data_IF_387451268664
#
_entry.id   IF_387451268664
#
_cell.length_a   1.000
_cell.length_b   1.000
_cell.length_c   1.000
_cell.angle_alpha   90.00
_cell.angle_beta   90.00
_cell.angle_gamma   90.00
#
_symmetry.space_group_name_H-M   'P 1'
#
loop_
_entity.id
_entity.type
_entity.pdbx_description
1 polymer ?
#
# COMPACT_ATOMS: atom_id res chain seq x y z
N UNK A 1 -40.62 42.60 71.85
CA UNK A 1 -39.11 42.92 72.05
C UNK A 1 -38.82 41.42 71.76
N UNK A 2 -38.06 41.06 70.67
CA UNK A 2 -38.12 39.41 70.36
C UNK A 2 -37.06 39.80 69.23
N UNK A 3 -36.02 39.18 69.46
CA UNK A 3 -34.68 39.21 68.22
C UNK A 3 -34.86 37.83 67.71
N UNK A 4 -35.47 38.08 66.27
CA UNK A 4 -34.80 36.44 65.49
C UNK A 4 -33.78 36.85 64.71
N UNK A 5 -32.48 36.20 64.97
CA UNK A 5 -31.04 36.14 64.47
C UNK A 5 -31.23 35.01 63.04
N UNK A 6 -30.79 35.32 61.71
CA UNK A 6 -30.92 34.37 60.53
C UNK A 6 -29.35 33.87 60.63
N UNK A 7 -28.83 32.93 60.41
CA UNK A 7 -27.82 32.28 59.93
C UNK A 7 -28.10 32.13 58.51
N UNK A 8 -27.00 33.11 57.66
CA UNK A 8 -26.22 32.39 56.50
C UNK A 8 -25.56 31.65 56.24
N UNK A 9 -25.83 30.23 55.60
CA UNK A 9 -24.92 29.56 55.20
C UNK A 9 -24.45 29.20 54.21
N UNK A 10 -22.94 29.65 53.91
CA UNK A 10 -22.59 29.81 52.37
C UNK A 10 -22.26 28.49 52.04
N UNK A 11 -22.53 28.13 50.66
CA UNK A 11 -21.92 26.83 50.37
C UNK A 11 -20.69 27.00 50.00
N UNK A 12 -19.75 26.21 49.77
CA UNK A 12 -18.51 26.13 49.30
C UNK A 12 -18.75 25.06 48.09
N UNK A 13 -18.66 25.85 46.68
CA UNK A 13 -18.44 24.97 45.63
C UNK A 13 -17.23 24.25 45.28
N UNK A 14 -16.76 22.94 45.48
CA UNK A 14 -15.37 22.18 45.52
C UNK A 14 -15.52 22.21 43.58
N UNK A 15 -14.57 22.52 43.58
CA UNK A 15 -14.44 22.38 42.33
C UNK A 15 -13.67 21.17 41.75
N UNK A 16 -13.52 20.40 41.15
CA UNK A 16 -13.07 19.40 40.84
C UNK A 16 -12.65 19.36 39.33
N UNK A 17 -11.16 19.77 39.59
CA UNK A 17 -10.04 20.26 38.49
C UNK A 17 -9.69 18.72 37.77
N UNK A 18 -10.45 18.08 37.11
CA UNK A 18 -9.78 16.97 36.33
C UNK A 18 -9.42 17.71 34.96
N UNK A 19 -8.07 17.66 35.57
CA UNK A 19 -6.90 17.90 34.71
C UNK A 19 -6.69 16.50 33.85
N UNK A 20 -7.32 17.02 32.08
CA UNK A 20 -7.59 16.15 31.11
C UNK A 20 -6.20 16.09 30.68
N UNK A 21 -5.37 14.74 30.96
CA UNK A 21 -4.65 14.59 30.39
C UNK A 21 -4.26 14.35 28.63
N UNK A 22 -3.65 15.44 28.49
CA UNK A 22 -3.60 15.36 27.00
C UNK A 22 -3.17 13.67 26.38
N UNK A 23 -4.08 13.51 25.35
CA UNK A 23 -4.18 11.98 24.61
C UNK A 23 -2.81 11.96 24.12
N UNK A 24 -1.58 11.09 24.76
CA UNK A 24 -0.38 11.40 23.67
C UNK A 24 -0.46 10.96 22.57
N UNK A 25 -0.16 11.63 21.33
CA UNK A 25 -0.41 11.27 19.55
C UNK A 25 0.29 10.20 19.58
N UNK A 26 -0.05 9.19 18.23
CA UNK A 26 0.51 8.17 18.10
C UNK A 26 1.83 8.29 17.40
N UNK A 27 3.10 7.59 17.94
CA UNK A 27 4.19 8.07 17.98
C UNK A 27 4.58 7.29 16.46
N UNK A 28 4.90 8.16 15.35
CA UNK A 28 5.48 7.28 13.99
C UNK A 28 7.04 7.90 13.56
N UNK A 29 7.50 6.74 13.75
CA UNK A 29 9.07 6.93 13.23
C UNK A 29 9.08 7.54 11.79
N UNK A 30 9.96 8.43 11.74
CA UNK A 30 10.63 9.23 10.48
C UNK A 30 11.39 8.50 10.14
N UNK A 31 10.74 7.93 8.28
CA UNK A 31 11.62 6.63 7.92
C UNK A 31 13.23 7.62 7.35
N UNK A 32 14.65 7.53 8.05
CA UNK A 32 15.66 7.13 7.50
C UNK A 32 16.11 6.53 6.37
N UNK A 33 16.56 7.25 5.31
CA UNK A 33 16.93 6.48 3.73
C UNK A 33 17.45 7.00 2.91
N UNK A 34 18.31 6.28 2.33
CA UNK A 34 19.33 6.55 1.49
C UNK A 34 19.38 6.19 0.02
N UNK A 35 19.06 6.93 -1.15
CA UNK A 35 18.84 6.48 -2.43
C UNK A 35 20.17 5.93 -3.12
N UNK A 36 20.21 4.99 -3.73
CA UNK A 36 21.34 4.85 -4.91
C UNK A 36 21.06 3.98 -6.26
N UNK A 37 21.91 4.56 -7.19
CA UNK A 37 22.04 4.42 -8.62
C UNK A 37 23.28 3.80 -8.84
N UNK A 38 23.01 1.77 -9.18
CA UNK A 38 24.16 1.22 -9.35
C UNK A 38 23.84 0.79 -10.75
N UNK A 39 25.29 0.59 -11.76
CA UNK A 39 25.47 -0.17 -12.80
C UNK A 39 25.08 -1.49 -12.47
N UNK A 40 23.98 -1.90 -13.73
CA UNK A 40 23.72 -3.06 -13.72
C UNK A 40 24.22 -4.36 -13.46
N UNK A 41 25.64 -4.50 -12.94
CA UNK A 41 27.00 -5.44 -13.18
C UNK A 41 27.80 -5.27 -11.46
N UNK A 42 26.90 -4.65 -10.48
CA UNK A 42 27.26 -4.13 -9.02
C UNK A 42 28.72 -5.46 -9.00
N UNK A 43 29.79 -5.26 -8.42
CA UNK A 43 30.80 -5.88 -8.24
C UNK A 43 31.11 -6.32 -6.82
N UNK A 44 30.66 -5.67 -5.87
CA UNK A 44 31.19 -5.69 -3.80
C UNK A 44 30.24 -5.25 -3.12
N UNK A 45 30.18 -5.53 -1.75
CA UNK A 45 29.00 -5.46 -1.26
C UNK A 45 29.14 -4.04 -0.88
N UNK A 46 27.80 -3.90 -0.87
CA UNK A 46 27.50 -1.90 -0.58
C UNK A 46 27.22 -1.97 1.21
N UNK A 47 28.08 -1.31 1.73
CA UNK A 47 27.80 -0.50 3.28
C UNK A 47 26.71 0.23 3.35
N UNK A 48 26.23 -0.16 4.46
CA UNK A 48 24.81 0.72 4.55
C UNK A 48 25.26 1.88 5.67
N UNK A 49 24.95 3.11 5.51
CA UNK A 49 25.01 4.55 6.53
C UNK A 49 24.05 3.98 7.96
N UNK A 50 23.15 3.45 8.11
CA UNK A 50 22.33 3.14 9.03
C UNK A 50 22.23 1.44 8.88
N UNK A 51 21.66 1.20 10.11
CA UNK A 51 21.24 -0.57 9.59
C UNK A 51 19.79 -0.53 9.29
N UNK A 52 19.29 -1.41 8.17
CA UNK A 52 18.23 -1.65 7.59
C UNK A 52 17.09 -1.87 8.18
N UNK A 53 15.89 -1.37 7.98
CA UNK A 53 14.27 -1.86 8.26
C UNK A 53 14.24 -2.98 6.52
N UNK A 54 14.49 -2.36 5.60
CA UNK A 54 13.94 -2.58 4.34
C UNK A 54 14.78 -2.26 2.99
N UNK A 55 14.91 -2.97 2.13
CA UNK A 55 15.87 -2.17 1.15
C UNK A 55 14.83 -2.47 0.18
N UNK A 56 14.50 -1.46 -0.98
CA UNK A 56 14.24 -1.27 -2.01
C UNK A 56 14.64 -1.51 -3.08
N UNK A 57 14.49 -2.86 -3.98
CA UNK A 57 15.05 -2.09 -5.46
C UNK A 57 14.39 -2.59 -6.39
N UNK A 58 14.35 -1.67 -7.85
CA UNK A 58 14.25 -1.48 -8.59
C UNK A 58 15.24 -1.58 -10.05
N UNK A 59 14.61 -2.32 -11.16
CA UNK A 59 15.80 -2.15 -12.39
C UNK A 59 15.34 -1.74 -13.02
N UNK A 60 16.09 -1.31 -14.64
CA UNK A 60 15.44 -0.97 -15.72
C UNK A 60 16.69 -2.29 -16.88
N UNK A 61 15.60 -2.81 -17.61
CA UNK A 61 15.56 -4.33 -18.49
C UNK A 61 14.54 -5.52 -18.35
N UNK A 62 14.90 -6.23 -18.62
CA UNK A 62 14.07 -7.77 -18.17
C UNK A 62 14.95 -8.88 -18.02
N UNK A 63 16.28 -8.91 -17.11
CA UNK A 63 16.81 -9.53 -16.32
C UNK A 63 16.63 -9.71 -14.85
N UNK A 64 17.32 -10.35 -14.41
CA UNK A 64 16.97 -10.63 -13.11
C UNK A 64 18.03 -10.09 -12.07
N UNK A 65 17.03 -10.02 -10.95
CA UNK A 65 18.52 -9.71 -9.88
C UNK A 65 18.31 -10.21 -8.67
N UNK A 66 19.23 -11.23 -7.71
CA UNK A 66 19.34 -11.56 -6.45
C UNK A 66 19.88 -10.47 -5.61
N UNK A 67 19.49 -10.76 -4.36
CA UNK A 67 19.98 -10.22 -3.24
C UNK A 67 20.26 -11.30 -2.01
N UNK A 68 21.55 -10.59 -1.64
CA UNK A 68 21.54 -11.41 -0.04
C UNK A 68 21.80 -10.19 0.69
N UNK A 69 21.37 -10.53 1.98
CA UNK A 69 21.90 -9.25 2.95
C UNK A 69 22.89 -9.72 4.43
N UNK A 70 23.68 -9.27 4.66
CA UNK A 70 24.31 -9.38 5.95
C UNK A 70 23.35 -8.53 6.92
N UNK A 71 23.73 -9.26 8.29
CA UNK A 71 23.29 -8.91 9.73
C UNK A 71 23.90 -9.36 10.38
N UNK A 72 23.99 -9.64 11.69
CA UNK A 72 24.53 -10.09 13.16
C UNK A 72 25.22 -11.16 12.72
N UNK A 73 24.06 -12.26 12.15
CA UNK A 73 24.62 -13.71 11.99
C UNK A 73 25.52 -13.87 10.90
N UNK A 74 25.69 -13.15 10.35
CA UNK A 74 26.44 -13.26 8.92
C UNK A 74 25.71 -12.77 7.54
N UNK A 75 26.59 -13.39 6.21
CA UNK A 75 25.42 -13.84 5.16
C UNK A 75 24.00 -14.24 4.94
N UNK A 76 23.02 -13.79 4.83
CA UNK A 76 22.19 -14.92 3.99
C UNK A 76 22.10 -15.48 3.10
N UNK A 77 21.49 -16.72 2.74
CA UNK A 77 21.28 -16.98 1.79
C UNK A 77 20.65 -16.18 -0.05
N UNK A 78 21.44 -16.32 -0.65
CA UNK A 78 21.16 -15.52 -2.22
C UNK A 78 19.75 -15.79 -2.39
N UNK A 79 18.69 -14.77 -2.58
CA UNK A 79 17.43 -15.03 -3.05
C UNK A 79 17.01 -14.17 -4.50
N UNK A 80 16.26 -14.68 -5.30
CA UNK A 80 15.89 -13.57 -6.43
C UNK A 80 14.77 -12.81 -6.14
N UNK A 81 14.62 -11.53 -6.52
CA UNK A 81 13.68 -10.28 -6.63
C UNK A 81 12.65 -10.96 -7.55
N UNK A 82 10.89 -11.06 -7.06
CA UNK A 82 10.30 -10.67 -7.95
C UNK A 82 10.39 -9.46 -8.57
N UNK A 83 10.07 -9.42 -9.81
CA UNK A 83 10.26 -8.12 -10.58
C UNK A 83 8.67 -7.95 -11.55
N UNK A 84 7.84 -6.94 -11.78
CA UNK A 84 7.26 -6.75 -13.00
C UNK A 84 7.21 -5.03 -13.48
N UNK A 85 6.38 -5.34 -14.72
CA UNK A 85 6.72 -3.49 -14.92
C UNK A 85 4.78 -2.87 -14.05
N UNK A 86 5.66 -1.97 -13.84
CA UNK A 86 4.80 -0.93 -12.81
C UNK A 86 5.16 0.57 -13.05
N UNK A 87 4.43 1.07 -13.19
CA UNK A 87 4.40 2.49 -13.63
C UNK A 87 3.30 3.22 -12.82
N UNK A 88 2.98 4.54 -13.06
CA UNK A 88 1.82 5.58 -12.96
C UNK A 88 2.03 5.69 -14.13
N UNK A 89 2.48 6.12 -15.26
CA UNK A 89 2.03 6.03 -16.78
C UNK A 89 1.70 4.77 -17.10
N UNK A 90 0.10 4.98 -17.80
CA UNK A 90 -0.24 3.87 -18.81
C UNK A 90 0.72 3.78 -20.31
N UNK A 91 1.92 4.14 -20.80
CA UNK A 91 2.96 4.07 -21.70
C UNK A 91 3.49 3.03 -21.33
N UNK A 92 4.56 2.45 -22.30
CA UNK A 92 5.59 1.50 -21.87
C UNK A 92 6.67 1.98 -20.82
N UNK A 93 6.48 0.77 -19.95
CA UNK A 93 7.56 1.06 -18.66
C UNK A 93 8.47 0.49 -18.93
N UNK A 94 9.98 1.13 -19.47
CA UNK A 94 11.00 0.38 -19.71
C UNK A 94 12.13 -0.29 -18.30
N UNK A 95 10.75 0.34 -17.12
CA UNK A 95 11.89 0.00 -15.93
C UNK A 95 11.15 -1.68 -15.19
N UNK A 96 11.37 -2.31 -14.54
CA UNK A 96 11.21 -3.16 -13.54
C UNK A 96 10.91 -2.83 -12.55
N UNK A 97 9.69 -3.07 -11.89
CA UNK A 97 9.43 -2.72 -10.27
C UNK A 97 9.82 -4.07 -9.52
N UNK A 98 10.58 -3.86 -9.06
CA UNK A 98 11.16 -4.99 -7.80
C UNK A 98 10.16 -5.23 -6.60
N UNK A 99 10.59 -5.36 -5.24
CA UNK A 99 10.04 -5.33 -4.59
C UNK A 99 11.06 -3.85 -3.08
N UNK A 100 9.55 -4.93 -1.83
CA UNK A 100 10.69 -3.98 -1.00
C UNK A 100 11.15 -4.91 -0.05
N UNK A 101 12.22 -5.47 0.13
CA UNK A 101 12.52 -6.56 0.88
C UNK A 101 12.89 -6.54 2.60
N UNK A 102 12.51 -7.42 3.24
CA UNK A 102 12.63 -7.39 4.64
C UNK A 102 14.26 -7.36 4.99
N UNK A 103 14.70 -6.67 5.68
CA UNK A 103 16.33 -6.36 6.39
C UNK A 103 16.29 -6.25 7.41
N UNK A 104 15.99 -6.82 8.25
CA UNK A 104 16.49 -6.13 9.76
C UNK A 104 17.05 -6.12 10.39
N UNK A 105 18.12 -4.72 11.12
CA UNK A 105 18.96 -5.14 11.17
C UNK A 105 20.00 -5.18 10.21
N UNK A 106 20.18 -5.31 8.85
CA UNK A 106 21.23 -5.94 8.15
C UNK A 106 22.40 -4.41 8.05
N UNK A 107 23.13 -4.65 7.63
CA UNK A 107 24.46 -3.40 7.53
C UNK A 107 25.17 -3.49 6.42
N UNK A 108 25.00 -4.37 5.29
CA UNK A 108 25.50 -4.40 4.11
C UNK A 108 24.77 -5.37 3.36
N UNK A 109 24.34 -5.34 1.98
CA UNK A 109 24.00 -5.60 1.31
C UNK A 109 24.81 -6.49 -0.51
N UNK A 110 24.62 -7.59 -0.97
CA UNK A 110 25.36 -7.27 -2.45
C UNK A 110 23.92 -7.83 -3.54
N UNK A 111 24.20 -7.82 -4.46
CA UNK A 111 23.35 -7.46 -5.71
C UNK A 111 23.85 -8.59 -7.06
N UNK A 112 23.33 -9.46 -6.97
CA UNK A 112 23.57 -9.82 -8.73
C UNK A 112 22.76 -9.84 -9.93
N UNK A 113 23.06 -9.51 -10.79
CA UNK A 113 22.31 -9.83 -12.05
C UNK A 113 22.73 -10.51 -13.07
N UNK A 114 21.40 -10.87 -14.08
CA UNK A 114 21.22 -11.71 -14.90
C UNK A 114 20.68 -11.16 -16.16
N UNK A 115 21.08 -11.56 -17.38
CA UNK A 115 20.35 -10.74 -18.57
C UNK A 115 20.81 -9.60 -19.34
N UNK A 116 19.20 -8.83 -19.03
CA UNK A 116 19.63 -7.55 -19.79
C UNK A 116 19.19 -6.61 -18.38
N UNK A 117 19.97 -6.43 -17.37
CA UNK A 117 19.81 -5.27 -16.55
C UNK A 117 21.24 -4.22 -16.83
N UNK A 118 20.38 -2.71 -16.62
CA UNK A 118 21.21 -1.70 -17.48
C UNK A 118 21.45 -0.76 -16.31
N UNK A 119 20.43 -0.76 -15.50
CA UNK A 119 20.36 0.34 -14.09
C UNK A 119 19.97 -0.50 -12.60
N UNK A 120 20.30 -0.33 -11.40
CA UNK A 120 19.70 -0.27 -10.54
C UNK A 120 19.07 0.47 -9.65
N UNK A 121 18.19 0.99 -9.01
CA UNK A 121 17.83 1.64 -8.18
C UNK A 121 17.48 0.92 -7.20
N UNK A 122 18.44 1.40 -6.30
CA UNK A 122 18.06 1.05 -4.58
C UNK A 122 17.91 2.14 -3.77
N UNK A 123 16.67 1.47 -2.72
CA UNK A 123 16.33 2.30 -1.33
C UNK A 123 16.94 1.70 0.07
N UNK A 124 17.75 2.19 0.77
CA UNK A 124 18.03 1.89 2.02
C UNK A 124 17.16 2.31 2.63
N UNK A 125 16.46 1.53 4.00
CA UNK A 125 15.44 2.08 4.16
C UNK A 125 15.20 1.69 5.86
N UNK A 126 15.74 2.43 6.91
CA UNK A 126 14.97 2.29 8.12
C UNK A 126 13.32 3.19 8.69
N UNK A 127 12.83 2.70 8.58
CA UNK A 127 10.69 2.70 8.94
C UNK A 127 10.53 2.65 10.93
N UNK A 128 11.71 2.29 11.71
CA UNK A 128 11.64 2.19 12.93
C UNK A 128 12.10 2.66 13.82
N UNK A 129 13.93 3.27 13.60
CA UNK A 129 14.72 4.32 14.20
C UNK A 129 15.21 5.17 13.94
N UNK A 130 13.75 6.09 13.37
CA UNK A 130 14.08 7.61 13.13
C UNK A 130 13.68 8.37 13.91
N UNK A 131 13.66 9.76 13.82
CA UNK A 131 13.04 10.44 14.61
C UNK A 131 11.70 10.05 15.27
N UNK A 132 11.31 10.41 16.15
CA UNK A 132 9.33 10.06 16.42
C UNK A 132 8.67 11.62 16.00
N UNK A 133 7.77 11.61 14.89
CA UNK A 133 6.99 12.25 14.58
C UNK A 133 5.76 11.94 15.27
N UNK A 134 5.25 12.96 15.97
CA UNK A 134 3.80 12.61 16.97
C UNK A 134 2.64 13.21 16.32
N UNK A 135 1.52 11.83 15.62
CA UNK A 135 0.60 12.47 14.81
C UNK A 135 -0.86 12.34 15.91
N UNK A 136 -1.65 13.11 15.74
CA UNK A 136 -3.17 12.78 16.06
C UNK A 136 -3.45 11.17 16.24
N UNK A 137 -3.97 10.41 17.58
CA UNK A 137 -3.85 9.40 17.40
C UNK A 137 -5.28 9.04 16.23
N UNK A 138 -4.95 8.28 15.39
CA UNK A 138 -6.16 7.91 14.32
C UNK A 138 -6.85 6.68 15.07
N UNK A 139 -7.76 7.37 14.76
CA UNK A 139 -9.40 6.07 15.10
C UNK A 139 -9.47 5.10 14.38
N UNK A 140 -9.57 4.35 14.63
CA UNK A 140 -9.68 3.07 13.43
C UNK A 140 -11.19 3.25 12.67
N UNK A 141 -11.44 3.65 11.41
CA UNK A 141 -13.01 3.73 11.43
C UNK A 141 -13.53 2.83 10.65
N UNK A 142 -15.09 2.75 10.39
CA UNK A 142 -15.44 1.57 9.15
C UNK A 142 -15.51 2.17 7.85
N UNK A 143 -14.45 1.42 6.87
CA UNK A 143 -14.52 1.66 5.67
C UNK A 143 -15.90 2.18 4.79
N UNK A 144 -15.84 3.00 4.08
CA UNK A 144 -16.92 3.61 3.13
C UNK A 144 -16.37 4.01 2.06
N UNK A 145 -17.40 3.42 0.91
CA UNK A 145 -17.33 3.63 -0.50
C UNK A 145 -18.58 4.59 -0.98
N UNK A 146 -18.43 5.63 -1.61
CA UNK A 146 -19.22 6.75 -1.65
C UNK A 146 -20.46 6.42 -0.54
N UNK A 147 -19.74 6.52 0.58
CA UNK A 147 -21.17 7.08 1.84
C UNK A 147 -21.62 5.71 2.47
N UNK A 148 -21.32 4.69 1.53
CA UNK A 148 -21.63 3.42 2.04
C UNK A 148 -20.52 2.30 2.62
N UNK A 149 -21.21 2.02 3.87
CA UNK A 149 -20.42 1.10 5.03
C UNK A 149 -20.01 -0.15 4.80
N UNK A 150 -18.43 -0.51 4.56
CA UNK A 150 -17.56 -2.00 4.61
C UNK A 150 -17.52 -2.41 5.94
N UNK A 151 -17.77 -3.61 6.08
CA UNK A 151 -17.76 -4.41 7.39
C UNK A 151 -15.77 -4.13 6.92
N UNK A 152 -15.17 -3.42 7.22
CA UNK A 152 -13.38 -3.89 7.41
C UNK A 152 -12.73 -2.27 8.13
N UNK A 153 -11.93 -2.64 9.00
CA UNK A 153 -11.36 -1.49 9.69
C UNK A 153 -9.92 -1.01 8.67
N UNK A 154 -10.75 0.23 9.00
CA UNK A 154 -10.09 1.31 8.06
C UNK A 154 -8.96 2.17 8.46
N UNK A 155 -7.74 2.33 7.79
CA UNK A 155 -6.78 3.42 8.68
C UNK A 155 -6.34 4.35 7.47
N UNK A 156 -7.12 5.58 7.45
CA UNK A 156 -6.24 6.20 6.06
C UNK A 156 -5.09 6.55 6.25
N UNK A 157 -4.38 7.37 5.27
CA UNK A 157 -2.94 7.65 4.92
C UNK A 157 -2.96 8.23 6.69
N UNK A 158 -2.90 9.07 6.94
CA UNK A 158 -2.28 9.90 8.09
C UNK A 158 -2.84 8.83 8.85
N UNK A 159 -3.83 7.95 9.72
CA UNK A 159 -4.06 6.99 10.52
C UNK A 159 -2.77 5.80 10.36
N UNK A 160 -2.46 5.65 9.62
CA UNK A 160 -1.23 4.55 9.10
C UNK A 160 0.49 5.43 9.27
N UNK A 161 0.43 6.82 9.38
CA UNK A 161 1.46 7.40 9.32
C UNK A 161 2.39 7.27 7.85
N UNK A 162 1.13 7.84 7.26
CA UNK A 162 1.93 8.10 5.46
C UNK A 162 2.83 9.53 5.62
N UNK A 163 4.28 9.65 5.28
CA UNK A 163 4.80 10.60 4.96
C UNK A 163 4.13 11.32 3.55
N UNK A 164 3.65 12.46 3.43
CA UNK A 164 2.57 13.46 2.71
C UNK A 164 3.72 13.48 1.93
N UNK A 165 4.76 14.47 2.10
CA UNK A 165 5.88 15.07 1.55
C UNK A 165 6.18 14.59 0.65
N UNK A 166 6.38 13.27 0.25
CA UNK A 166 6.72 12.10 -0.68
C UNK A 166 5.80 12.21 -1.83
N UNK A 167 4.72 12.79 -1.97
CA UNK A 167 3.66 13.26 -2.95
C UNK A 167 4.38 14.57 -3.53
N UNK A 168 5.21 15.43 -3.03
CA UNK A 168 5.50 16.58 -3.43
C UNK A 168 7.11 16.27 -3.97
N UNK A 169 7.49 17.01 -5.38
CA UNK A 169 8.87 17.56 -6.05
C UNK A 169 9.56 18.67 -5.17
N UNK A 170 10.80 18.53 -5.09
CA UNK A 170 11.52 19.78 -4.54
C UNK A 170 11.36 20.89 -4.42
N UNK A 171 10.25 21.13 -5.61
CA UNK A 171 9.89 22.26 -5.87
C UNK A 171 8.30 22.76 -5.19
N UNK A 172 7.77 22.02 -4.95
CA UNK A 172 6.59 22.53 -4.44
C UNK A 172 5.52 21.43 -5.39
N UNK A 173 5.73 21.12 -6.29
CA UNK A 173 5.17 20.34 -7.40
C UNK A 173 4.37 19.30 -6.62
N UNK A 174 2.89 18.31 -6.83
CA UNK A 174 2.56 17.46 -6.89
C UNK A 174 3.32 16.91 -7.87
N UNK A 175 3.97 15.55 -7.22
CA UNK A 175 4.61 14.96 -8.35
C UNK A 175 3.98 13.80 -9.29
N UNK A 176 2.65 13.34 -8.75
CA UNK A 176 1.92 12.68 -9.63
C UNK A 176 0.24 13.17 -9.21
N UNK A 177 -0.24 14.40 -9.97
CA UNK A 177 -1.68 14.63 -10.35
C UNK A 177 -2.46 13.76 -10.06
N UNK A 178 -3.37 13.81 -9.00
CA UNK A 178 -4.81 12.86 -8.75
C UNK A 178 -5.48 12.94 -10.47
N UNK A 179 -5.58 11.79 -11.36
CA UNK A 179 -6.21 12.02 -12.05
C UNK A 179 -7.33 11.04 -12.01
N UNK A 180 -8.95 10.74 -12.52
CA UNK A 180 -10.03 9.90 -12.42
C UNK A 180 -10.85 9.19 -13.62
N UNK A 181 -11.36 8.22 -13.55
CA UNK A 181 -11.40 7.49 -14.68
C UNK A 181 -12.82 6.38 -13.89
N UNK A 182 -13.31 5.86 -14.85
CA UNK A 182 -14.39 5.03 -14.68
C UNK A 182 -13.90 3.41 -14.60
N UNK A 183 -14.43 2.70 -13.33
CA UNK A 183 -14.18 1.69 -13.11
C UNK A 183 -14.69 0.86 -13.94
N UNK A 184 -14.02 -0.40 -14.53
CA UNK A 184 -14.15 -1.47 -15.46
C UNK A 184 -14.25 -2.84 -14.62
N UNK A 185 -12.94 -2.85 -13.61
CA UNK A 185 -12.51 -4.07 -13.22
C UNK A 185 -11.77 -3.57 -12.01
N UNK A 186 -11.41 -4.87 -11.32
CA UNK A 186 -10.72 -5.11 -9.85
C UNK A 186 -9.25 -6.02 -10.04
N UNK A 187 -8.45 -5.57 -9.60
CA UNK A 187 -7.64 -6.72 -9.02
C UNK A 187 -6.89 -6.77 -7.95
N UNK A 188 -6.70 -7.84 -7.96
CA UNK A 188 -5.51 -8.67 -6.68
C UNK A 188 -4.44 -9.07 -6.54
N UNK A 189 -3.64 -8.30 -5.79
CA UNK A 189 -2.12 -8.71 -5.81
C UNK A 189 -1.98 -8.87 -4.43
N UNK A 190 -0.38 -9.26 -4.20
CA UNK A 190 0.18 -9.63 -3.32
C UNK A 190 1.24 -9.07 -3.38
N UNK A 191 2.28 -8.23 -1.59
CA UNK A 191 3.24 -7.69 -1.84
C UNK A 191 4.22 -8.52 -2.51
N UNK A 192 4.86 -9.51 -2.11
CA UNK A 192 5.32 -11.07 -2.70
C UNK A 192 6.72 -11.02 -2.41
N UNK A 193 6.93 -10.12 -1.10
CA UNK A 193 8.33 -9.90 -0.67
C UNK A 193 8.87 -11.57 -0.72
N UNK A 194 10.50 -12.06 -0.61
CA UNK A 194 10.72 -12.90 -0.42
C UNK A 194 11.05 -13.45 1.29
N UNK A 195 11.76 -12.47 1.75
CA UNK A 195 12.30 -12.52 2.70
C UNK A 195 11.25 -12.42 3.78
N UNK A 196 9.76 -11.75 3.89
CA UNK A 196 8.79 -11.80 4.57
C UNK A 196 9.10 -13.07 5.77
N UNK A 197 8.59 -12.50 6.80
CA UNK A 197 7.97 -13.15 8.23
C UNK A 197 6.75 -13.15 8.77
N UNK A 198 6.30 -14.13 9.54
CA UNK A 198 4.95 -13.58 9.75
C UNK A 198 5.11 -12.54 11.24
N UNK A 199 6.26 -11.84 11.52
CA UNK A 199 6.12 -11.03 12.74
C UNK A 199 6.15 -9.97 11.86
N UNK A 200 7.04 -9.52 10.60
CA UNK A 200 7.02 -8.30 9.96
C UNK A 200 5.78 -7.35 10.62
N UNK A 201 6.31 -6.16 10.85
CA UNK A 201 5.28 -4.69 11.03
C UNK A 201 4.22 -4.58 9.94
N UNK A 202 3.29 -4.34 9.48
CA UNK A 202 2.59 -4.25 8.32
C UNK A 202 2.41 -2.91 8.15
N UNK A 203 2.41 -2.09 8.95
CA UNK A 203 2.32 -0.68 9.05
C UNK A 203 3.97 -0.20 8.78
N UNK A 204 5.03 -0.46 9.65
CA UNK A 204 6.70 -0.81 9.28
C UNK A 204 6.89 -1.00 7.43
N UNK A 205 6.09 -1.95 6.97
CA UNK A 205 6.20 -2.50 5.77
C UNK A 205 5.75 -1.82 5.08
N UNK A 206 4.96 -1.06 5.41
CA UNK A 206 3.62 0.21 3.87
C UNK A 206 4.38 1.13 3.82
N UNK A 207 5.02 1.54 4.83
CA UNK A 207 5.87 2.86 4.77
C UNK A 207 6.96 2.96 4.13
N UNK A 208 7.61 1.66 4.30
CA UNK A 208 8.63 1.45 3.34
C UNK A 208 8.18 1.01 1.99
N UNK A 209 7.29 0.67 1.41
CA UNK A 209 6.76 0.48 0.08
C UNK A 209 6.29 1.67 -0.39
N UNK A 210 5.35 2.86 0.60
CA UNK A 210 5.12 3.84 0.00
C UNK A 210 6.57 4.45 0.13
N UNK A 211 7.15 4.77 0.66
CA UNK A 211 8.81 5.37 0.40
C UNK A 211 9.38 4.99 -1.14
N UNK A 212 9.24 3.79 -0.89
CA UNK A 212 9.92 3.62 -2.51
C UNK A 212 9.15 3.40 -3.55
N UNK A 213 7.90 3.59 -3.58
CA UNK A 213 7.30 3.59 -5.04
C UNK A 213 6.81 4.97 -5.21
N UNK A 214 6.83 6.31 -4.25
CA UNK A 214 7.03 7.88 -4.32
C UNK A 214 7.71 8.12 -5.15
N UNK A 215 9.20 7.59 -4.31
CA UNK A 215 10.55 8.65 -4.44
C UNK A 215 11.39 7.71 -5.13
N UNK A 216 11.03 6.73 -5.20
CA UNK A 216 12.77 5.72 -5.88
C UNK A 216 12.18 5.53 -6.97
N UNK A 217 10.97 4.86 -7.12
CA UNK A 217 10.63 4.06 -8.35
C UNK A 217 10.02 5.34 -9.12
N UNK A 218 9.92 6.74 -8.44
CA UNK A 218 9.30 7.61 -9.16
C UNK A 218 7.57 7.64 -9.67
N UNK A 219 6.74 6.80 -8.92
CA UNK A 219 5.75 6.92 -9.18
C UNK A 219 5.10 8.07 -8.64
N UNK A 220 5.63 9.08 -7.70
CA UNK A 220 4.72 10.08 -6.95
C UNK A 220 4.33 10.11 -5.92
N UNK A 221 3.57 8.37 -5.61
CA UNK A 221 2.56 8.11 -4.57
C UNK A 221 2.75 6.44 -4.21
N UNK A 222 2.09 5.94 -3.41
CA UNK A 222 1.62 4.51 -3.54
C UNK A 222 0.88 4.23 -4.97
N UNK A 223 1.50 2.69 -5.03
CA UNK A 223 0.67 2.25 -6.67
C UNK A 223 -0.81 1.67 -6.35
N UNK A 224 -0.79 1.16 -5.46
CA UNK A 224 -2.59 0.28 -5.23
C UNK A 224 -2.89 1.47 -4.17
N UNK A 225 -4.68 1.18 -4.28
CA UNK A 225 -5.71 1.68 -3.87
C UNK A 225 -5.78 1.59 -2.72
N UNK A 226 -5.53 0.36 -2.17
CA UNK A 226 -5.51 -0.36 -0.89
C UNK A 226 -5.08 -1.30 -0.05
N UNK A 227 -4.45 -1.43 0.30
CA UNK A 227 -3.53 -2.44 1.55
C UNK A 227 -4.22 -3.19 2.39
N UNK A 228 -4.30 -4.47 2.35
CA UNK A 228 -4.43 -4.93 3.65
C UNK A 228 -3.53 -5.99 4.31
N UNK A 229 -3.37 -6.25 5.70
CA UNK A 229 -2.69 -6.91 6.40
C UNK A 229 -3.28 -8.11 6.80
N UNK A 230 -2.54 -9.07 7.27
CA UNK A 230 -2.77 -10.29 7.91
C UNK A 230 -3.51 -10.36 9.30
N UNK A 231 -3.91 -8.69 9.84
CA UNK A 231 -4.57 -8.71 11.07
C UNK A 231 -6.37 -8.20 10.22
N UNK A 232 -6.61 -8.28 9.07
CA UNK A 232 -6.95 -7.56 8.30
C UNK A 232 -7.85 -5.95 8.07
N UNK A 233 -7.03 -5.34 8.60
CA UNK A 233 -6.69 -3.91 8.80
C UNK A 233 -6.61 -3.40 7.21
N UNK A 234 -7.50 -2.39 6.68
CA UNK A 234 -7.34 -2.18 5.24
C UNK A 234 -6.36 -0.56 5.50
N UNK A 235 -5.48 -0.17 4.39
CA UNK A 235 -5.09 0.80 4.88
C UNK A 235 -5.30 1.57 3.58
N UNK A 236 -5.31 3.15 3.55
CA UNK A 236 -5.78 3.87 2.22
C UNK A 236 -4.16 3.90 1.54
N UNK A 237 -4.13 3.39 0.10
CA UNK A 237 -2.95 3.82 -0.50
C UNK A 237 -2.76 5.00 -0.95
N UNK A 238 -3.27 4.50 -2.31
CA UNK A 238 -3.08 5.91 -3.97
C UNK A 238 -3.83 7.43 -2.95
N UNK A 239 -3.15 8.31 -3.11
CA UNK A 239 -4.04 9.74 -2.22
C UNK A 239 -5.39 10.01 -3.58
N UNK A 240 -6.29 10.16 -3.02
CA UNK A 240 -7.76 10.07 -3.84
C UNK A 240 -8.58 11.13 -3.80
N UNK A 241 -7.92 12.09 -2.97
CA UNK A 241 -8.77 13.51 -2.73
C UNK A 241 -8.70 13.67 -1.15
N UNK A 242 -9.11 14.68 -0.60
CA UNK A 242 -9.56 15.44 0.54
C UNK A 242 -11.00 14.66 1.22
N UNK A 243 -11.46 13.92 -0.02
CA UNK A 243 -13.05 13.46 0.86
C UNK A 243 -12.56 12.03 1.37
N UNK A 244 -13.95 11.61 2.40
CA UNK A 244 -13.92 10.77 3.09
C UNK A 244 -13.85 9.25 1.97
N UNK A 245 -14.01 9.39 1.07
CA UNK A 245 -13.97 7.75 0.24
C UNK A 245 -12.66 7.72 -0.29
N UNK A 246 -12.13 6.59 -0.17
CA UNK A 246 -10.92 6.61 -0.73
C UNK A 246 -10.89 5.33 -1.98
N UNK A 247 -10.25 5.11 -2.62
CA UNK A 247 -10.02 4.58 -3.78
C UNK A 247 -10.61 6.19 -4.87
N UNK A 248 -11.89 6.98 -5.00
CA UNK A 248 -12.78 7.48 -5.54
C UNK A 248 -11.93 9.26 -5.37
N UNK A 249 -12.42 9.61 -6.63
CA UNK A 249 -12.39 11.69 -6.56
C UNK A 249 -13.95 11.66 -6.18
N UNK A 250 -13.85 13.27 -5.92
CA UNK A 250 -14.83 14.15 -5.10
C UNK A 250 -16.06 14.00 -6.28
N UNK A 251 -15.86 13.72 -7.51
CA UNK A 251 -16.83 13.88 -8.61
C UNK A 251 -17.14 12.43 -9.22
N UNK A 252 -18.37 12.25 -9.53
CA UNK A 252 -18.80 11.14 -10.15
C UNK A 252 -18.84 11.25 -11.39
N UNK A 253 -19.05 10.05 -12.28
CA UNK A 253 -19.01 10.07 -13.90
C UNK A 253 -20.21 10.50 -14.49
N UNK A 254 -20.08 10.48 -15.69
CA UNK A 254 -21.54 10.78 -16.27
C UNK A 254 -22.92 9.76 -16.42
N UNK A 255 -22.43 8.63 -15.56
CA UNK A 255 -23.34 7.49 -15.46
C UNK A 255 -23.79 7.77 -13.92
N UNK A 256 -23.39 9.02 -13.33
CA UNK A 256 -23.28 8.85 -11.77
C UNK A 256 -22.57 7.93 -10.93
N UNK A 257 -21.67 7.36 -11.63
CA UNK A 257 -21.02 6.39 -10.49
C UNK A 257 -19.88 6.89 -9.85
N UNK A 258 -19.11 6.68 -9.14
CA UNK A 258 -17.57 6.91 -8.55
C UNK A 258 -17.00 6.57 -9.29
N UNK A 259 -16.14 8.16 -9.79
CA UNK A 259 -14.88 7.63 -10.75
C UNK A 259 -13.50 7.35 -9.91
N UNK A 260 -12.13 5.96 -9.80
CA UNK A 260 -11.34 5.87 -9.10
C UNK A 260 -10.01 6.85 -9.80
N UNK A 261 -9.30 6.79 -8.44
CA UNK A 261 -7.99 7.85 -9.24
C UNK A 261 -7.41 6.69 -9.66
N UNK A 262 -6.42 7.57 -10.62
CA UNK A 262 -5.69 6.02 -10.91
C UNK A 262 -4.45 5.73 -9.93
N UNK A 263 -4.48 4.14 -10.35
CA UNK A 263 -3.20 3.91 -9.77
C UNK A 263 -1.76 3.42 -10.41
N UNK A 264 -0.94 2.85 -10.13
CA UNK A 264 0.73 2.29 -10.60
C UNK A 264 1.18 0.83 -10.55
N UNK A 265 -0.08 0.06 -9.83
CA UNK A 265 -0.39 -0.84 -10.03
C UNK A 265 0.01 -2.39 -10.69
N UNK A 266 -0.59 -1.87 -12.13
CA UNK A 266 -0.33 -2.57 -13.72
C UNK A 266 0.26 -1.62 -14.46
N UNK A 267 1.29 -1.53 -15.11
CA UNK A 267 1.86 -0.53 -16.10
C UNK A 267 0.89 -0.76 -17.48
N UNK A 268 0.64 0.18 -17.79
CA UNK A 268 -0.30 0.00 -19.25
C UNK A 268 -1.96 0.07 -18.96
N UNK A 269 -2.49 -0.52 -17.72
CA UNK A 269 -3.75 -1.43 -17.26
C UNK A 269 -4.08 -0.63 -15.96
N UNK A 270 -3.66 0.69 -15.14
CA UNK A 270 -4.07 1.25 -14.47
C UNK A 270 -5.71 1.83 -14.59
N UNK A 271 -5.65 2.82 -15.62
CA UNK A 271 -6.66 3.83 -15.65
C UNK A 271 -8.10 2.59 -15.53
N UNK A 272 -8.96 2.44 -14.13
CA UNK A 272 -10.48 1.84 -14.60
C UNK A 272 -10.19 0.61 -14.29
N UNK A 273 -8.99 0.52 -13.27
CA UNK A 273 -8.52 -0.93 -12.72
C UNK A 273 -8.41 -0.59 -11.21
N UNK A 274 -9.02 -0.68 -10.58
CA UNK A 274 -8.94 -0.82 -9.39
C UNK A 274 -8.11 -1.95 -8.19
N UNK A 275 -6.49 -1.66 -8.19
CA UNK A 275 -5.80 -2.36 -7.45
C UNK A 275 -6.38 -2.69 -6.09
N UNK A 276 -6.14 -3.78 -5.50
CA UNK A 276 -6.06 -3.93 -4.08
C UNK A 276 -5.32 -5.18 -3.81
N UNK A 277 -4.03 -4.44 -2.63
CA UNK A 277 -2.84 -5.52 -2.59
C UNK A 277 -2.98 -5.82 -1.41
N UNK A 278 -2.92 -7.21 -0.71
CA UNK A 278 -2.66 -8.01 0.35
C UNK A 278 -1.06 -8.30 0.86
N UNK A 279 -0.75 -7.21 2.18
CA UNK A 279 0.66 -7.61 2.84
C UNK A 279 0.46 -8.94 3.13
N UNK A 280 2.26 -9.53 2.32
CA UNK A 280 2.12 -11.11 2.11
C UNK A 280 2.63 -11.54 1.13
N UNK A 281 3.59 -12.70 0.82
CA UNK A 281 3.82 -13.41 -0.01
C UNK A 281 3.44 -14.60 0.03
N UNK A 282 2.10 -14.91 -0.88
CA UNK A 282 1.60 -16.11 -1.42
C UNK A 282 2.07 -17.14 -1.88
N UNK A 283 2.95 -16.70 -2.42
CA UNK A 283 3.81 -17.85 -3.47
C UNK A 283 4.74 -18.65 -2.77
N UNK A 284 4.73 -18.47 -1.71
CA UNK A 284 5.77 -19.78 -0.25
C UNK A 284 4.60 -20.64 -0.07
N UNK A 285 5.52 -22.37 -0.29
CA UNK A 285 4.81 -23.73 0.14
C UNK A 285 3.83 -22.82 1.52
N UNK A 286 2.04 -23.00 1.61
CA UNK A 286 1.27 -23.39 3.01
C UNK A 286 0.89 -21.68 3.24
N UNK A 287 1.50 -21.06 2.52
CA UNK A 287 1.05 -19.67 3.02
C UNK A 287 -0.05 -18.89 2.05
N UNK A 288 -1.24 -19.07 2.67
CA UNK A 288 -2.06 -17.65 2.42
C UNK A 288 -2.56 -17.13 3.20
N UNK A 289 -3.56 -15.77 2.37
CA UNK A 289 -4.40 -14.62 3.07
C UNK A 289 -4.89 -15.42 4.33
N UNK A 290 -4.36 -14.54 5.76
CA UNK A 290 -5.19 -14.98 7.02
C UNK A 290 -6.75 -14.92 7.26
N UNK A 291 -7.50 -15.54 7.87
CA UNK A 291 -9.11 -15.44 7.86
C UNK A 291 -9.58 -14.50 7.62
N UNK A 292 -8.77 -13.25 8.63
CA UNK A 292 -9.15 -11.76 8.72
C UNK A 292 -8.63 -11.00 7.73
N UNK A 293 -7.64 -11.49 7.24
CA UNK A 293 -7.58 -10.53 5.61
C UNK A 293 -8.09 -11.11 4.53
N UNK A 294 -8.52 -12.28 4.19
CA UNK A 294 -9.58 -13.07 3.33
C UNK A 294 -10.54 -12.21 3.52
N UNK A 295 -11.20 -12.01 5.23
CA UNK A 295 -12.44 -11.67 5.30
C UNK A 295 -12.96 -10.44 4.68
N UNK A 296 -11.55 -9.23 4.80
CA UNK A 296 -11.75 -7.97 4.85
C UNK A 296 -11.50 -7.84 3.10
N UNK A 297 -10.44 -8.52 2.82
CA UNK A 297 -10.72 -8.46 1.12
C UNK A 297 -11.74 -8.61 0.18
N UNK A 298 -12.89 -9.63 0.68
CA UNK A 298 -13.81 -10.09 0.54
C UNK A 298 -14.80 -8.75 0.67
N UNK A 299 -15.01 -7.98 1.78
CA UNK A 299 -15.53 -7.44 2.11
C UNK A 299 -15.60 -5.88 1.41
N UNK A 300 -14.17 -5.61 0.98
CA UNK A 300 -13.50 -4.49 0.04
C UNK A 300 -14.27 -4.75 -1.54
N UNK A 301 -13.96 -6.55 -1.79
CA UNK A 301 -14.47 -6.33 -2.82
C UNK A 301 -15.76 -6.04 -3.35
N UNK A 302 -16.49 -6.56 -2.58
CA UNK A 302 -18.23 -6.84 -2.38
C UNK A 302 -19.00 -5.03 -2.04
N UNK A 303 -17.92 -4.24 -1.72
CA UNK A 303 -18.56 -3.05 -1.33
C UNK A 303 -17.91 -2.60 -2.42
N UNK A 304 -16.89 -2.44 -3.52
CA UNK A 304 -16.39 -2.06 -4.43
C UNK A 304 -17.78 -2.58 -5.49
N UNK A 305 -17.84 -3.71 -5.96
CA UNK A 305 -18.74 -4.24 -6.82
C UNK A 305 -20.00 -3.58 -6.44
N UNK A 306 -20.60 -3.64 -5.10
CA UNK A 306 -22.20 -2.56 -5.19
C UNK A 306 -22.12 -1.43 -5.63
N UNK A 307 -21.18 -0.86 -5.42
CA UNK A 307 -20.82 0.75 -5.48
C UNK A 307 -20.86 0.79 -6.94
N UNK A 308 -20.09 0.28 -7.65
CA UNK A 308 -19.91 0.64 -9.08
C UNK A 308 -20.55 -0.31 -10.06
N UNK A 309 -21.94 -1.25 -9.63
CA UNK A 309 -22.67 -2.04 -10.47
C UNK A 309 -21.48 -2.92 -11.14
N UNK A 310 -20.41 -4.10 -10.87
CA UNK A 310 -19.93 -4.86 -11.44
C UNK A 310 -20.25 -5.75 -11.40
N UNK A 311 -20.43 -6.74 -12.39
CA UNK A 311 -20.45 -8.13 -12.29
C UNK A 311 -18.95 -8.94 -12.34
N UNK A 312 -18.64 -9.22 -11.00
CA UNK A 312 -17.48 -9.66 -11.15
C UNK A 312 -16.95 -10.73 -11.23
N UNK A 313 -18.01 -11.59 -12.10
CA UNK A 313 -17.81 -13.29 -12.45
C UNK A 313 -17.89 -12.72 -13.99
N UNK A 314 -17.91 -11.81 -14.51
CA UNK A 314 -18.45 -11.65 -15.67
C UNK A 314 -16.94 -11.23 -16.52
N UNK A 315 -17.18 -11.75 -17.75
CA UNK A 315 -15.73 -11.57 -18.70
C UNK A 315 -16.17 -9.62 -19.02
N UNK A 316 -15.27 -8.99 -18.77
CA UNK A 316 -14.97 -7.74 -18.60
C UNK A 316 -13.89 -7.51 -19.94
N UNK A 317 -14.30 -6.82 -21.37
CA UNK A 317 -13.63 -6.30 -22.26
C UNK A 317 -13.00 -4.94 -22.05
N UNK A 318 -11.88 -4.90 -21.01
CA UNK A 318 -11.24 -3.81 -20.46
C UNK A 318 -11.22 -2.79 -21.86
N UNK A 319 -11.14 -1.57 -21.67
CA UNK A 319 -10.57 -0.44 -22.67
C UNK A 319 -9.72 0.70 -21.38
N UNK A 320 -8.41 0.81 -21.87
CA UNK A 320 -7.90 1.58 -21.08
C UNK A 320 -7.86 2.47 -21.98
N UNK A 321 -8.51 4.06 -21.05
CA UNK A 321 -9.26 5.15 -21.61
C UNK A 321 -8.34 6.54 -21.81
N UNK A 322 -6.94 6.09 -21.56
CA UNK A 322 -5.59 6.96 -21.46
C UNK A 322 -5.02 6.31 -22.96
N UNK A 323 -5.20 5.25 -23.05
CA UNK A 323 -4.08 4.37 -24.03
C UNK A 323 -4.77 3.94 -25.25
N UNK A 324 -6.13 3.70 -25.04
CA UNK A 324 -6.83 2.70 -25.76
C UNK A 324 -6.37 1.14 -25.84
N UNK A 325 -5.56 0.81 -24.89
CA UNK A 325 -5.31 -0.62 -24.99
C UNK A 325 -6.28 -1.55 -24.72
N UNK A 326 -6.62 -2.55 -25.31
CA UNK A 326 -7.61 -3.86 -24.95
C UNK A 326 -6.83 -4.87 -24.20
N UNK A 327 -8.24 -5.46 -23.40
CA UNK A 327 -7.99 -6.48 -22.74
C UNK A 327 -9.13 -7.17 -22.40
N UNK A 328 -9.20 -8.43 -22.77
CA UNK A 328 -10.12 -9.47 -22.02
C UNK A 328 -10.07 -10.01 -21.03
N UNK A 329 -10.61 -9.90 -19.71
CA UNK A 329 -10.17 -10.11 -18.55
C UNK A 329 -11.33 -10.82 -17.53
N UNK A 330 -11.36 -11.64 -16.60
CA UNK A 330 -12.51 -11.60 -15.42
C UNK A 330 -12.63 -10.46 -14.96
N UNK A 331 -13.83 -9.59 -14.32
CA UNK A 331 -14.11 -8.33 -13.63
C UNK A 331 -13.30 -8.19 -12.48
N UNK A 332 -13.31 -9.27 -11.85
CA UNK A 332 -12.81 -9.65 -10.67
C UNK A 332 -11.22 -10.88 -11.08
N UNK A 333 -10.63 -9.77 -11.19
CA UNK A 333 -8.68 -11.11 -11.25
C UNK A 333 -7.71 -10.49 -10.57
N UNK A 334 -6.53 -11.87 -10.57
CA UNK A 334 -5.16 -11.31 -10.31
C UNK A 334 -4.25 -10.64 -11.25
N UNK A 335 -3.18 -9.79 -10.68
CA UNK A 335 -2.12 -9.39 -11.46
C UNK A 335 -1.70 -10.56 -12.29
N UNK A 336 -1.47 -11.37 -12.26
CA UNK A 336 -1.15 -12.33 -13.45
C UNK A 336 -2.17 -12.27 -14.43
N UNK A 337 -3.33 -12.24 -14.79
CA UNK A 337 -4.05 -12.23 -16.06
C UNK A 337 -3.75 -10.92 -16.79
N UNK A 338 -3.23 -9.76 -16.13
CA UNK A 338 -2.82 -9.17 -16.68
C UNK A 338 -1.52 -8.99 -17.80
N UNK A 339 -0.30 -9.26 -16.70
CA UNK A 339 0.78 -9.19 -17.05
C UNK A 339 1.75 -10.61 -16.95
N UNK A 340 2.98 -10.79 -17.47
CA UNK A 340 3.60 -12.15 -16.54
C UNK A 340 3.87 -11.93 -15.38
N UNK A 341 3.71 -12.26 -14.22
CA UNK A 341 3.98 -12.40 -12.76
C UNK A 341 3.41 -13.40 -12.11
N UNK A 342 3.94 -13.60 -10.82
CA UNK A 342 2.90 -14.44 -9.76
C UNK A 342 2.34 -14.02 -9.11
N UNK A 343 1.95 -12.31 -8.79
CA UNK A 343 0.83 -12.02 -8.55
C UNK A 343 -0.29 -12.37 -8.61
N UNK A 344 -1.21 -12.53 -7.99
CA UNK A 344 -1.20 -12.17 -6.20
C UNK A 344 -0.57 -13.43 -5.33
N UNK A 345 0.32 -14.57 -5.76
CA UNK A 345 0.88 -15.54 -5.81
C UNK A 345 0.35 -16.97 -5.54
N UNK A 346 1.55 -17.88 -6.25
CA UNK A 346 0.80 -19.21 -6.67
C UNK A 346 -0.19 -19.89 -5.66
N UNK A 347 0.23 -19.94 -4.60
CA UNK A 347 -0.95 -20.16 -4.11
C UNK A 347 -2.57 -19.83 -3.11
N UNK A 348 -2.10 -18.62 -3.57
CA UNK A 348 -3.38 -17.94 -3.55
C UNK A 348 -4.94 -17.93 -4.40
N UNK A 349 -4.16 -17.76 -5.88
CA UNK A 349 -4.23 -17.13 -6.95
C UNK A 349 -5.74 -18.90 -7.58
N UNK A 350 -5.22 -20.20 -6.77
CA UNK A 350 -6.62 -20.99 -7.08
C UNK A 350 -7.80 -20.65 -6.30
N UNK A 351 -7.74 -19.63 -5.45
CA UNK A 351 -8.67 -19.37 -4.37
C UNK A 351 -9.57 -18.55 -5.12
N UNK A 352 -9.52 -17.68 -6.30
CA UNK A 352 -9.93 -16.29 -6.73
C UNK A 352 -11.51 -16.30 -6.89
N UNK A 353 -11.53 -18.11 -7.77
CA UNK A 353 -12.81 -18.09 -8.57
C UNK A 353 -13.96 -18.34 -7.15
N UNK A 354 -13.00 -18.71 -6.22
CA UNK A 354 -14.19 -19.08 -4.88
C UNK A 354 -14.68 -17.61 -4.32
N UNK A 355 -13.64 -16.46 -4.21
CA UNK A 355 -13.70 -15.10 -4.01
C UNK A 355 -14.97 -14.70 -4.94
N UNK A 356 -14.70 -14.76 -6.14
CA UNK A 356 -15.31 -14.10 -6.99
C UNK A 356 -17.02 -14.39 -6.87
N UNK A 357 -17.30 -15.69 -6.17
CA UNK A 357 -18.13 -16.36 -6.20
C UNK A 357 -18.96 -15.95 -5.09
N UNK A 358 -18.29 -15.97 -3.88
CA UNK A 358 -18.43 -14.74 -2.39
C UNK A 358 -18.75 -13.64 -2.41
N UNK A 359 -18.10 -12.89 -3.28
CA UNK A 359 -18.10 -11.59 -3.90
C UNK A 359 -19.66 -11.25 -4.64
N UNK A 360 -19.92 -11.47 -5.44
CA UNK A 360 -21.56 -11.94 -6.18
C UNK A 360 -22.45 -11.87 -5.36
N UNK A 361 -22.50 -12.95 -4.62
CA UNK A 361 -23.79 -13.23 -3.39
C UNK A 361 -23.85 -12.18 -2.41
N UNK A 362 -22.79 -11.29 -2.44
CA UNK A 362 -23.36 -10.21 -1.81
C UNK A 362 -23.14 -8.34 -2.17
N UNK A 363 -22.74 -8.44 -3.72
CA UNK A 363 -22.62 -6.97 -3.89
C UNK A 363 -23.99 -6.92 -4.28
#
# INVERSE_FOLDING_TARGET
MLISAALGVTAATLSTGAATAAEEGLAVPETLARDLVLPGAPTSATTTEFPLSHLGVSWTGDGEVGLRLRGAAGWADWQTLPGCGGGAGDGSVANTFGGVVAAPRATEYELATSGAVSELRISELNTVDGPIRRIAKPHAQLLRFAGHPVLARYYSRAAWGADESYRFKANGDEAWIPAYYPVQTLTVHHTGEPNETPDDDPVARLRAIYRFQAVTSNFGDFGYHLAIDKRGYVYEGRYSGTDASPVFGPNPGPDGRPMMVNGAHIGGWNAGNVGIVLIGNFSKPDWLPTAPAYRSLRAVLSGLARVLDLDVEATCNYVNPVSAATKTVITLSGHRNWVPTECPGNNFYPYLDGLRREVARRS
#
